data_IF_623466615901
#
_entry.id   IF_623466615901
#
_cell.length_a   1.000
_cell.length_b   1.000
_cell.length_c   1.000
_cell.angle_alpha   90.00
_cell.angle_beta   90.00
_cell.angle_gamma   90.00
#
_symmetry.space_group_name_H-M   'P 1'
#
loop_
_entity.id
_entity.type
_entity.pdbx_description
1 polymer ?
#
# COMPACT_ATOMS: atom_id res chain seq x y z
N UNK A 1 25.76 -1.23 7.58
CA UNK A 1 24.88 -1.55 6.08
C UNK A 1 23.20 -1.82 6.85
N UNK A 2 23.33 -0.20 6.43
CA UNK A 2 21.44 -0.04 6.26
C UNK A 2 21.60 1.34 5.45
N UNK A 3 21.44 0.71 4.31
CA UNK A 3 20.31 1.94 2.90
C UNK A 3 19.50 3.12 3.04
N UNK A 4 20.07 3.98 3.79
CA UNK A 4 19.49 4.90 4.08
C UNK A 4 18.85 5.35 2.74
N UNK A 5 19.05 4.95 1.09
CA UNK A 5 18.86 5.79 -0.20
C UNK A 5 17.61 5.24 -0.34
N UNK A 6 16.19 5.85 -0.79
CA UNK A 6 15.26 6.00 -1.36
C UNK A 6 13.88 5.48 -0.78
N UNK A 7 13.19 6.24 -0.72
CA UNK A 7 11.95 6.77 0.46
C UNK A 7 10.77 6.16 0.44
N UNK A 8 11.15 4.71 0.14
CA UNK A 8 10.06 3.77 -0.01
C UNK A 8 9.86 3.74 1.55
N UNK A 9 8.53 3.32 1.64
CA UNK A 9 7.65 3.00 3.08
C UNK A 9 8.07 1.96 3.72
N UNK A 10 9.16 2.15 4.40
CA UNK A 10 10.12 0.70 5.25
C UNK A 10 9.24 0.26 5.98
N UNK A 11 9.46 -1.54 6.62
CA UNK A 11 8.78 -1.99 7.03
C UNK A 11 8.38 -1.74 8.34
N UNK A 12 8.61 -1.09 9.54
CA UNK A 12 8.64 -0.47 10.46
C UNK A 12 6.93 0.45 9.88
N UNK A 13 7.27 1.18 9.81
CA UNK A 13 6.26 2.64 8.90
C UNK A 13 4.74 1.53 8.66
N UNK A 14 4.82 0.56 7.03
CA UNK A 14 4.25 -0.26 7.18
C UNK A 14 3.21 -1.12 8.13
N UNK A 15 3.90 -1.51 8.96
CA UNK A 15 3.59 -2.50 9.99
C UNK A 15 2.88 -1.40 11.07
N UNK A 16 3.49 -0.05 11.11
CA UNK A 16 2.46 1.14 12.14
C UNK A 16 1.58 1.38 11.40
N UNK A 17 1.27 1.71 10.41
CA UNK A 17 -0.31 1.36 9.37
C UNK A 17 -0.81 0.64 9.47
N UNK A 18 -0.35 -0.26 9.39
CA UNK A 18 -1.40 -1.27 9.16
C UNK A 18 -2.05 -1.70 10.46
N UNK A 19 -1.43 -1.72 11.76
CA UNK A 19 -2.08 -2.10 12.88
C UNK A 19 -2.98 -0.60 13.14
N UNK A 20 -2.85 0.48 12.52
CA UNK A 20 -3.56 1.43 12.90
C UNK A 20 -4.76 1.75 12.26
N UNK A 21 -5.02 0.37 11.10
CA UNK A 21 -6.21 0.06 10.48
C UNK A 21 -6.99 -0.82 10.42
N UNK A 22 -6.61 -1.61 11.57
CA UNK A 22 -6.68 -3.23 12.46
C UNK A 22 -6.74 -3.85 10.92
N UNK A 23 -5.23 -3.68 10.06
CA UNK A 23 -4.54 -4.55 9.11
C UNK A 23 -3.70 -5.90 9.38
N UNK A 24 -3.76 -6.93 8.88
CA UNK A 24 -2.47 -7.55 9.23
C UNK A 24 -1.12 -7.41 8.96
N UNK A 25 -0.39 -7.11 9.52
CA UNK A 25 0.94 -7.10 9.47
C UNK A 25 1.69 -7.34 7.70
N UNK A 26 2.33 -6.53 7.53
CA UNK A 26 3.00 -6.98 6.06
C UNK A 26 3.77 -8.03 6.12
N UNK A 27 3.71 -8.65 5.12
CA UNK A 27 4.73 -9.96 5.22
C UNK A 27 3.94 -10.88 5.38
N UNK A 28 2.81 -11.05 6.27
CA UNK A 28 1.93 -12.10 6.80
C UNK A 28 1.60 -13.33 5.46
N UNK A 29 1.88 -14.43 5.52
CA UNK A 29 1.21 -15.23 4.26
C UNK A 29 0.28 -15.21 3.94
N UNK A 30 -0.60 -14.33 4.28
CA UNK A 30 -2.26 -13.70 3.44
C UNK A 30 -1.83 -13.42 2.87
N UNK A 31 -0.90 -11.85 2.46
CA UNK A 31 -0.73 -11.52 1.39
C UNK A 31 0.97 -11.30 0.76
N UNK A 32 0.48 -11.73 -0.86
CA UNK A 32 2.10 -12.10 -0.91
C UNK A 32 1.97 -11.08 -2.47
N UNK A 33 3.54 -10.29 -2.85
CA UNK A 33 3.93 -9.67 -3.99
C UNK A 33 4.15 -10.34 -5.35
N UNK A 34 3.32 -9.70 -6.22
CA UNK A 34 2.86 -10.58 -7.57
C UNK A 34 4.06 -11.67 -8.44
N UNK A 35 5.14 -11.97 -7.42
CA UNK A 35 6.31 -13.59 -7.90
C UNK A 35 5.43 -14.24 -7.89
N UNK A 36 3.99 -14.70 -6.55
CA UNK A 36 3.61 -16.00 -6.89
C UNK A 36 2.05 -15.80 -7.31
N UNK A 37 1.69 -15.44 -8.71
CA UNK A 37 0.45 -14.98 -9.49
C UNK A 37 0.69 -17.10 -10.27
N UNK A 38 0.02 -17.56 -9.07
CA UNK A 38 0.14 -19.13 -10.12
C UNK A 38 -1.69 -19.16 -9.51
N UNK A 39 -2.21 -19.94 -10.32
CA UNK A 39 -3.98 -20.43 -10.85
C UNK A 39 -4.48 -20.16 -9.68
N UNK A 40 -3.88 -20.93 -8.44
CA UNK A 40 -4.65 -20.60 -7.35
C UNK A 40 -5.29 -18.66 -6.40
N UNK A 41 -4.49 -17.93 -6.84
CA UNK A 41 -4.13 -17.05 -6.34
C UNK A 41 -5.03 -15.83 -7.04
N UNK A 42 -5.85 -15.00 -6.12
CA UNK A 42 -6.24 -13.64 -6.74
C UNK A 42 -5.79 -12.90 -6.35
N UNK A 43 -5.31 -12.19 -7.31
CA UNK A 43 -4.34 -11.10 -7.37
C UNK A 43 -5.49 -9.23 -7.27
N UNK A 44 -4.74 -8.61 -6.58
CA UNK A 44 -5.75 -6.96 -6.85
C UNK A 44 -4.33 -6.67 -7.25
N UNK A 45 -4.88 -5.68 -7.98
CA UNK A 45 -3.80 -4.02 -8.71
C UNK A 45 -4.65 -2.98 -8.15
N UNK A 46 -3.64 -2.38 -7.87
CA UNK A 46 -3.88 -0.95 -7.13
C UNK A 46 -2.93 0.10 -7.46
N UNK A 47 -3.80 1.28 -8.14
CA UNK A 47 -2.60 2.31 -8.53
C UNK A 47 -3.28 3.54 -7.57
N UNK A 48 -1.86 3.99 -7.14
CA UNK A 48 -2.34 5.38 -6.05
C UNK A 48 -1.71 6.35 -7.01
N UNK A 49 -2.18 7.43 -7.17
CA UNK A 49 -1.85 8.97 -7.69
C UNK A 49 -1.82 10.18 -7.24
N UNK A 50 -0.78 10.93 -6.89
CA UNK A 50 -0.42 11.72 -6.05
C UNK A 50 -0.11 12.78 -6.53
N UNK A 51 -0.24 14.05 -6.57
CA UNK A 51 0.41 15.37 -7.30
C UNK A 51 0.17 15.18 -9.23
N UNK A 52 0.22 13.97 -9.96
CA UNK A 52 0.31 13.68 -11.18
C UNK A 52 1.40 12.28 -10.89
N UNK A 53 2.10 12.04 -9.76
CA UNK A 53 2.51 10.78 -9.74
C UNK A 53 1.86 10.19 -9.24
N UNK A 54 1.97 8.61 -10.49
CA UNK A 54 1.48 7.33 -10.39
C UNK A 54 2.23 6.24 -10.46
N UNK A 55 1.68 5.38 -9.35
CA UNK A 55 2.69 4.37 -8.70
C UNK A 55 1.39 2.73 -8.83
N UNK A 56 1.90 1.94 -9.49
CA UNK A 56 0.73 0.53 -9.57
C UNK A 56 1.45 -0.33 -9.07
N UNK A 57 0.70 -1.32 -7.84
CA UNK A 57 1.55 -2.35 -6.66
C UNK A 57 0.12 -3.20 -7.12
N UNK A 58 0.63 -4.46 -7.22
CA UNK A 58 0.00 -5.74 -6.78
C UNK A 58 0.26 -6.56 -6.06
N UNK A 59 -0.65 -7.33 -5.44
CA UNK A 59 -1.04 -7.81 -4.47
C UNK A 59 -1.34 -9.34 -4.67
N UNK A 60 -1.22 -10.55 -4.37
CA UNK A 60 -1.92 -11.89 -4.03
C UNK A 60 -2.67 -11.94 -3.13
N UNK A 61 -3.79 -12.83 -3.05
CA UNK A 61 -4.08 -13.39 -1.85
C UNK A 61 -4.52 -15.33 -2.19
N UNK A 62 -4.24 -16.15 -1.25
CA UNK A 62 -4.91 -17.13 -1.47
C UNK A 62 -6.60 -17.63 -1.55
N UNK A 63 -6.78 -16.54 -0.28
CA UNK A 63 -8.23 -16.39 -0.05
C UNK A 63 -8.89 -15.41 -0.53
N UNK A 64 -10.47 -15.57 -1.21
CA UNK A 64 -10.82 -14.61 -1.78
C UNK A 64 -11.72 -13.45 -0.51
N UNK A 65 -11.30 -13.68 0.04
CA UNK A 65 -11.79 -12.84 1.47
C UNK A 65 -10.81 -11.87 1.85
N UNK A 66 -9.94 -12.53 1.71
CA UNK A 66 -8.24 -11.29 2.01
C UNK A 66 -8.41 -10.77 0.62
N UNK A 67 -8.97 -10.39 -0.28
CA UNK A 67 -8.98 -9.14 -1.37
C UNK A 67 -8.87 -7.80 -0.73
N UNK A 68 -9.67 -7.70 0.27
CA UNK A 68 -9.42 -6.10 0.81
C UNK A 68 -8.11 -5.92 1.47
N UNK A 69 -7.58 -6.88 2.19
CA UNK A 69 -6.18 -6.98 2.78
C UNK A 69 -5.18 -6.99 1.87
N UNK A 70 -5.18 -7.30 0.69
CA UNK A 70 -4.58 -7.13 -0.67
C UNK A 70 -4.27 -5.98 -1.10
N UNK A 71 -6.01 -5.79 -1.41
CA UNK A 71 -5.64 -3.87 -1.93
C UNK A 71 -5.47 -3.17 -1.26
N UNK A 72 -5.74 -3.37 0.32
CA UNK A 72 -5.20 -1.92 1.35
C UNK A 72 -3.71 -1.95 1.57
N UNK A 73 -2.82 -3.13 1.26
CA UNK A 73 -1.43 -3.94 1.35
C UNK A 73 -1.04 -2.80 -0.16
N UNK A 74 -1.24 -3.14 -1.28
CA UNK A 74 -1.02 -2.78 -2.66
C UNK A 74 -1.42 -1.46 -2.84
N UNK A 75 -2.08 -0.84 -1.80
CA UNK A 75 -2.04 0.68 -1.93
C UNK A 75 -1.62 1.66 -1.20
N UNK A 76 -1.01 1.13 0.12
CA UNK A 76 0.02 1.72 1.06
C UNK A 76 1.25 1.78 0.52
N UNK A 77 1.19 0.61 -0.29
CA UNK A 77 2.95 0.64 -1.44
C UNK A 77 2.93 1.44 -2.32
N UNK A 78 1.94 1.47 -3.15
CA UNK A 78 2.02 2.57 -4.36
C UNK A 78 1.55 3.99 -3.76
N UNK A 79 0.95 4.07 -2.59
CA UNK A 79 0.88 5.95 -2.43
C UNK A 79 1.90 5.73 -1.58
N UNK A 80 2.68 5.15 -0.71
CA UNK A 80 3.80 5.75 -0.26
C UNK A 80 4.92 5.72 -1.21
N UNK A 81 4.79 4.87 -3.06
CA UNK A 81 6.11 5.22 -3.81
C UNK A 81 5.82 6.39 -4.63
N UNK A 82 4.35 6.71 -4.60
CA UNK A 82 3.92 7.98 -5.41
C UNK A 82 4.22 9.32 -4.72
N UNK A 83 4.47 9.07 -3.30
CA UNK A 83 5.04 10.06 -2.11
C UNK A 83 6.06 10.21 -1.90
N UNK A 84 6.89 9.59 -2.31
CA UNK A 84 8.48 9.46 -2.40
C UNK A 84 8.62 10.00 -3.51
N UNK A 85 8.34 9.62 -4.69
CA UNK A 85 8.43 10.30 -6.43
C UNK A 85 8.18 11.78 -6.20
N UNK A 86 7.26 12.02 -5.43
CA UNK A 86 6.37 13.84 -5.55
C UNK A 86 7.63 14.34 -4.83
N UNK A 87 7.83 14.05 -3.33
CA UNK A 87 8.82 14.90 -2.70
C UNK A 87 9.66 13.87 -1.97
N UNK A 88 11.06 13.58 -3.00
CA UNK A 88 12.20 13.04 -2.66
C UNK A 88 12.62 13.46 -1.50
N UNK A 89 13.53 12.67 -0.85
CA UNK A 89 13.94 13.63 0.75
C UNK A 89 15.35 14.15 0.43
N UNK A 90 15.50 14.06 -0.82
CA UNK A 90 16.80 14.91 -1.17
C UNK A 90 16.65 16.57 -1.56
N UNK A 91 15.38 16.41 -1.78
CA UNK A 91 14.98 18.20 -1.85
C UNK A 91 14.26 18.57 -1.25
N UNK A 92 14.15 20.26 -1.16
CA UNK A 92 14.06 21.18 -0.33
C UNK A 92 12.53 20.73 0.46
N UNK A 93 12.17 21.17 1.80
CA UNK A 93 11.16 20.55 2.17
C UNK A 93 10.23 18.93 1.90
N UNK A 94 11.55 18.41 1.42
CA UNK A 94 10.49 16.89 0.97
C UNK A 94 10.23 16.19 1.94
N UNK A 95 10.89 16.31 3.10
CA UNK A 95 10.36 15.10 4.18
C UNK A 95 9.10 15.81 5.33
N UNK A 96 8.89 17.25 5.13
CA UNK A 96 7.74 17.47 5.60
C UNK A 96 6.22 17.35 4.48
N UNK A 97 6.67 17.58 3.33
CA UNK A 97 5.94 17.24 1.83
C UNK A 97 5.41 15.93 2.10
N UNK A 98 6.31 14.90 2.30
CA UNK A 98 6.15 13.67 2.19
C UNK A 98 5.11 13.19 3.44
N UNK A 99 5.42 13.87 4.67
CA UNK A 99 5.03 13.82 5.67
C UNK A 99 3.15 14.18 5.51
N UNK A 100 2.83 14.90 5.22
CA UNK A 100 2.00 15.59 4.66
C UNK A 100 1.09 14.67 3.17
N UNK A 101 1.82 13.96 2.61
CA UNK A 101 1.10 13.13 1.57
C UNK A 101 0.68 11.88 2.13
N UNK A 102 1.62 11.28 2.83
CA UNK A 102 1.35 10.12 3.55
C UNK A 102 -0.09 10.31 4.74
N UNK A 103 -0.28 11.68 5.07
CA UNK A 103 -1.54 11.96 5.92
C UNK A 103 -2.75 11.80 5.10
N UNK A 104 -3.04 11.74 3.73
CA UNK A 104 -3.73 11.46 3.02
C UNK A 104 -3.70 9.79 2.79
N UNK A 105 -3.00 8.92 3.13
CA UNK A 105 -2.86 7.52 2.82
C UNK A 105 -4.25 6.95 3.12
N UNK A 106 -4.34 7.24 4.35
CA UNK A 106 -5.81 6.02 5.14
C UNK A 106 -7.05 6.40 4.68
N UNK A 107 -6.95 7.68 4.06
CA UNK A 107 -8.55 8.02 3.22
C UNK A 107 -8.55 7.09 1.50
N UNK A 108 -7.55 7.72 1.38
CA UNK A 108 -7.27 7.40 -0.17
C UNK A 108 -7.42 5.70 -0.36
N UNK A 109 -6.30 5.17 0.48
CA UNK A 109 -6.73 3.19 0.44
C UNK A 109 -8.04 2.74 1.27
N UNK A 110 -8.52 3.52 1.99
CA UNK A 110 -9.99 2.98 2.04
C UNK A 110 -11.16 3.58 1.24
N UNK A 111 -10.94 4.89 0.51
CA UNK A 111 -11.95 4.41 -0.84
C UNK A 111 -11.66 4.02 -1.75
N UNK A 112 -10.21 4.03 -2.61
CA UNK A 112 -9.66 3.06 -3.22
C UNK A 112 -10.20 1.29 -3.15
N UNK A 113 -10.20 1.13 -1.58
CA UNK A 113 -10.58 -0.04 -1.37
C UNK A 113 -11.96 -0.36 -0.94
N UNK A 114 -12.60 0.53 -1.09
CA UNK A 114 -14.34 0.62 -0.94
C UNK A 114 -14.73 -0.65 -1.65
N UNK A 115 -14.89 -0.60 -2.39
CA UNK A 115 -15.43 -2.06 -3.13
C UNK A 115 -15.68 -3.23 -3.20
N UNK A 116 -14.12 -3.89 -1.81
CA UNK A 116 -14.14 -4.45 -1.47
C UNK A 116 -14.98 -4.80 0.11
N UNK A 117 -16.19 -3.68 0.04
CA UNK A 117 -16.98 -4.08 1.47
C UNK A 117 -17.91 -5.09 1.15
N UNK A 118 -17.94 -6.14 1.83
CA UNK A 118 -18.92 -7.38 1.48
C UNK A 118 -19.18 -8.34 0.37
N UNK A 119 -18.73 -9.16 0.80
CA UNK A 119 -18.97 -10.42 -0.27
C UNK A 119 -19.98 -11.02 1.71
N UNK A 120 -20.92 -10.93 2.08
CA UNK A 120 -21.59 -11.26 3.04
C UNK A 120 -22.70 -10.39 3.50
N UNK A 121 -23.22 -9.58 2.77
CA UNK A 121 -24.93 -8.90 3.14
C UNK A 121 -25.17 -9.48 2.05
N UNK A 122 -25.80 -10.34 1.66
CA UNK A 122 -27.03 -11.03 0.70
C UNK A 122 -27.72 -12.07 0.92
#
# INVERSE_FOLDING_TARGET
>A
MTDEEGGGFGLDARTRYARQCDLPEPGSSRVTAAARANEKNTCVDVCAEFTGVKDCQTRCVQDADDKKHACREACQVAFGNACDRAFPASGDDGSTNFKICLSYMATSCHDTCKKFRGVGEL
#
